data_IF_644538338793
#
_entry.id   IF_644538338793
#
_cell.length_a   1.000
_cell.length_b   1.000
_cell.length_c   1.000
_cell.angle_alpha   90.00
_cell.angle_beta   90.00
_cell.angle_gamma   90.00
#
_symmetry.space_group_name_H-M   'P 1'
#
loop_
_entity.id
_entity.type
_entity.pdbx_description
1 polymer ?
#
# COMPACT_ATOMS: atom_id res chain seq x y z
N UNK A 1 18.00 -8.40 9.85
CA UNK A 1 17.59 -9.70 11.09
C UNK A 1 16.29 -10.33 10.60
N UNK A 2 15.95 -11.26 11.25
CA UNK A 2 15.16 -12.08 11.35
C UNK A 2 13.96 -11.29 12.45
N UNK A 3 12.97 -10.50 11.53
CA UNK A 3 12.21 -9.26 12.32
C UNK A 3 12.51 -8.19 11.97
N UNK A 4 13.11 -7.68 10.88
CA UNK A 4 12.95 -6.29 10.48
C UNK A 4 11.35 -6.07 9.84
N UNK A 5 11.27 -5.22 9.98
CA UNK A 5 9.93 -4.44 9.18
C UNK A 5 10.70 -3.86 8.59
N UNK A 6 10.81 -3.58 7.50
CA UNK A 6 10.61 -2.75 6.33
C UNK A 6 9.75 -1.49 6.54
N UNK A 7 10.30 0.23 5.95
CA UNK A 7 9.41 0.97 6.27
C UNK A 7 9.56 1.54 4.90
N UNK A 8 8.83 2.36 4.27
CA UNK A 8 9.03 3.50 3.38
C UNK A 8 7.70 4.74 3.38
N UNK A 9 8.11 5.60 2.84
CA UNK A 9 6.87 6.67 3.00
C UNK A 9 6.87 7.39 1.74
N UNK A 10 5.56 7.90 1.41
CA UNK A 10 4.83 8.76 0.02
C UNK A 10 4.65 9.85 0.66
N UNK A 11 5.00 11.39 -0.30
CA UNK A 11 4.43 12.29 0.30
C UNK A 11 3.56 12.66 -0.50
N UNK A 12 2.66 12.99 -0.43
CA UNK A 12 1.31 13.17 -1.24
C UNK A 12 0.65 15.03 -1.13
N UNK A 13 0.79 15.30 -2.44
CA UNK A 13 0.16 17.24 -1.86
C UNK A 13 -0.57 17.25 -3.52
N UNK A 14 -1.60 18.16 -3.06
CA UNK A 14 -2.55 18.80 -4.28
C UNK A 14 -2.25 19.66 -4.73
N UNK A 15 -1.29 19.83 -5.81
CA UNK A 15 -1.59 20.84 -6.43
C UNK A 15 -2.03 21.07 -7.45
N UNK A 16 -3.39 20.94 -7.56
CA UNK A 16 -4.24 21.25 -8.00
C UNK A 16 -5.03 22.14 -7.73
N UNK A 17 -5.74 23.05 -8.09
CA UNK A 17 -6.90 24.28 -7.16
C UNK A 17 -7.89 23.97 -6.97
N UNK A 18 -8.49 22.56 -7.13
CA UNK A 18 -9.71 21.61 -7.09
C UNK A 18 -9.52 20.32 -6.23
N UNK A 19 -10.41 20.19 -5.63
CA UNK A 19 -10.71 18.72 -4.63
C UNK A 19 -10.06 17.50 -4.74
N UNK A 20 -9.75 17.02 -4.82
CA UNK A 20 -9.31 15.58 -5.23
C UNK A 20 -9.50 14.88 -4.25
N UNK A 21 -9.99 13.40 -4.29
CA UNK A 21 -9.95 12.44 -3.84
C UNK A 21 -8.97 11.51 -4.52
N UNK A 22 -8.17 10.80 -3.28
CA UNK A 22 -6.95 9.39 -3.47
C UNK A 22 -7.26 8.68 -2.99
N UNK A 23 -7.01 7.29 -3.73
CA UNK A 23 -7.26 6.02 -3.56
C UNK A 23 -5.61 5.34 -3.53
N UNK A 24 -5.53 4.14 -3.14
CA UNK A 24 -4.62 3.07 -3.12
C UNK A 24 -5.45 1.72 -3.16
N UNK A 25 -4.67 1.08 -4.20
CA UNK A 25 -4.82 -0.48 -4.35
C UNK A 25 -3.31 -1.07 -4.73
N UNK A 26 -3.21 -2.52 -4.29
CA UNK A 26 -2.41 -3.45 -4.56
C UNK A 26 -2.63 -3.93 -5.78
N UNK A 27 -1.80 -4.47 -7.18
CA UNK A 27 -1.92 -5.33 -7.49
C UNK A 27 -0.92 -6.24 -8.18
N UNK A 28 -1.05 -7.56 -8.38
CA UNK A 28 -0.13 -8.16 -8.36
C UNK A 28 0.16 -8.52 -9.89
N UNK A 29 2.00 -8.14 -10.08
CA UNK A 29 2.14 -8.43 -11.56
C UNK A 29 2.14 -9.96 -11.93
N UNK A 30 1.98 -9.97 -13.21
CA UNK A 30 1.97 -11.03 -14.31
C UNK A 30 2.99 -11.98 -13.79
N UNK A 31 2.95 -13.16 -14.13
CA UNK A 31 3.92 -14.12 -13.90
C UNK A 31 4.80 -14.29 -12.48
N UNK A 32 3.62 -13.85 -11.86
CA UNK A 32 4.50 -14.52 -10.13
C UNK A 32 4.60 -15.78 -9.82
N UNK A 33 5.59 -16.85 -9.66
CA UNK A 33 5.14 -18.17 -9.23
C UNK A 33 4.45 -18.28 -7.85
N UNK A 34 4.47 -19.70 -7.97
CA UNK A 34 3.22 -19.91 -6.72
C UNK A 34 3.55 -19.63 -5.17
N UNK A 35 4.81 -19.99 -5.51
CA UNK A 35 5.60 -19.76 -4.25
C UNK A 35 6.31 -18.42 -3.77
N UNK A 36 6.25 -16.94 -5.15
CA UNK A 36 5.84 -15.78 -4.42
C UNK A 36 4.65 -15.23 -3.87
N UNK A 37 3.64 -16.26 -4.50
CA UNK A 37 2.12 -15.45 -4.39
C UNK A 37 2.11 -15.79 -2.82
N UNK A 38 2.71 -17.25 -2.42
CA UNK A 38 2.47 -17.76 -0.68
C UNK A 38 3.29 -16.94 -0.06
N UNK A 39 4.69 -16.19 -0.72
CA UNK A 39 5.03 -15.16 0.43
C UNK A 39 4.46 -14.01 0.67
N UNK A 40 3.60 -13.75 -0.74
CA UNK A 40 2.98 -12.52 -0.23
C UNK A 40 1.69 -12.42 0.72
N UNK A 41 1.15 -14.07 0.84
CA UNK A 41 0.39 -14.36 1.67
C UNK A 41 0.47 -13.93 3.22
N UNK A 42 1.64 -14.55 3.17
CA UNK A 42 2.31 -14.53 4.64
C UNK A 42 3.19 -13.09 4.95
N UNK A 43 3.27 -12.58 3.95
CA UNK A 43 3.69 -10.62 4.73
C UNK A 43 3.00 -9.83 5.64
N UNK A 44 2.84 -9.62 6.56
CA UNK A 44 2.10 -8.48 7.45
C UNK A 44 2.58 -7.33 6.66
N UNK A 45 1.34 -6.25 6.36
CA UNK A 45 1.28 -4.84 5.95
C UNK A 45 0.46 -4.18 6.63
N UNK A 46 1.12 -3.18 7.24
CA UNK A 46 0.04 -1.90 7.69
C UNK A 46 0.80 -0.61 6.87
N UNK A 47 -0.51 0.26 7.23
CA UNK A 47 -0.53 1.67 5.99
C UNK A 47 -0.68 2.46 6.76
N UNK A 48 -0.40 3.52 7.43
CA UNK A 48 -0.54 4.65 8.07
C UNK A 48 -0.58 5.93 7.38
N UNK A 49 -1.80 6.65 7.55
CA UNK A 49 -1.43 8.37 7.09
C UNK A 49 -1.38 9.13 8.37
N UNK A 50 -0.39 10.02 8.22
CA UNK A 50 -0.09 10.83 9.01
C UNK A 50 0.09 10.38 10.62
N UNK A 51 0.72 9.27 10.41
CA UNK A 51 0.83 8.22 12.10
C UNK A 51 -0.59 7.84 12.04
N UNK A 52 -1.57 7.46 12.10
CA UNK A 52 -2.80 6.85 12.05
C UNK A 52 -2.78 5.94 10.86
N UNK A 53 -2.94 4.64 11.28
CA UNK A 53 -3.89 3.15 11.17
C UNK A 53 -4.56 3.73 9.85
N UNK A 54 -4.51 3.36 8.64
CA UNK A 54 -5.78 3.07 7.82
C UNK A 54 -5.97 2.06 7.43
N UNK A 55 -4.49 0.97 7.62
CA UNK A 55 -5.13 -0.47 7.19
C UNK A 55 -3.87 -1.56 7.92
N UNK A 56 -4.27 -2.55 8.16
CA UNK A 56 -3.51 -3.40 8.89
C UNK A 56 -4.02 -4.99 8.29
N UNK A 57 -3.42 -5.69 7.66
CA UNK A 57 -3.80 -6.85 6.74
C UNK A 57 -2.40 -7.68 6.43
N UNK A 58 -2.52 -8.29 5.60
CA UNK A 58 -1.48 -8.67 4.52
C UNK A 58 -1.56 -8.40 2.68
N UNK A 59 -0.53 -8.87 2.19
CA UNK A 59 -0.84 -8.03 0.94
C UNK A 59 -1.20 -8.11 0.05
N UNK A 60 -1.62 -9.97 0.24
CA UNK A 60 -2.97 -10.32 -0.51
C UNK A 60 -4.32 -10.02 -0.28
N UNK A 61 -4.53 -9.29 0.64
CA UNK A 61 -6.02 -9.41 1.19
C UNK A 61 -6.76 -8.87 -0.07
N UNK A 62 -8.06 -9.70 -0.14
CA UNK A 62 -8.90 -8.79 -0.86
C UNK A 62 -9.57 -7.68 -1.41
N UNK A 63 -9.40 -6.96 0.42
CA UNK A 63 -9.57 -5.21 0.79
C UNK A 63 -8.41 -4.43 -0.23
N UNK A 64 -7.13 -5.03 -0.06
CA UNK A 64 -5.97 -4.33 -1.05
C UNK A 64 -6.48 -4.13 -2.40
N UNK A 65 -6.83 -5.30 -2.60
CA UNK A 65 -7.07 -5.40 -4.49
C UNK A 65 -8.64 -4.31 -4.58
N UNK A 66 -9.33 -3.98 -3.75
CA UNK A 66 -10.09 -2.92 -3.75
C UNK A 66 -9.50 -1.57 -3.15
N UNK A 67 -10.07 -1.02 -3.67
CA UNK A 67 -9.53 0.90 -3.57
C UNK A 67 -10.01 1.29 -2.55
N UNK A 68 -8.94 1.73 -1.61
CA UNK A 68 -8.91 1.94 -0.52
C UNK A 68 -8.88 3.73 -0.37
N UNK A 69 -9.78 4.34 0.04
CA UNK A 69 -9.59 6.00 -0.22
C UNK A 69 -8.84 6.52 0.99
N UNK A 70 -7.79 7.43 0.65
CA UNK A 70 -6.61 7.78 1.32
C UNK A 70 -7.13 9.29 1.72
N UNK A 71 -8.43 9.51 1.57
CA UNK A 71 -9.22 10.83 1.75
C UNK A 71 -9.01 11.49 0.52
N UNK A 72 -9.89 12.80 0.85
CA UNK A 72 -9.96 13.98 0.12
C UNK A 72 -9.08 15.46 0.51
N UNK A 73 -8.09 15.94 -0.89
CA UNK A 73 -7.33 16.64 0.01
C UNK A 73 -7.85 18.16 -1.16
N UNK A 74 -8.06 19.19 -0.11
CA UNK A 74 -8.32 20.31 -0.72
C UNK A 74 -6.98 20.82 -1.22
N UNK A 75 -6.65 22.15 -2.26
CA UNK A 75 -5.52 22.63 -2.91
C UNK A 75 -4.61 23.10 -1.61
N UNK A 76 -3.30 22.95 -2.28
CA UNK A 76 -2.30 22.76 -1.31
C UNK A 76 -2.45 21.89 0.00
N UNK A 77 -2.96 21.12 0.05
CA UNK A 77 -3.22 20.19 1.19
C UNK A 77 -2.20 18.84 0.72
N UNK A 78 -1.57 18.37 2.36
CA UNK A 78 -0.13 17.69 2.09
C UNK A 78 -0.58 16.37 3.28
N UNK A 79 -0.24 15.23 2.59
CA UNK A 79 0.01 14.22 4.07
C UNK A 79 1.02 13.50 3.63
N UNK A 80 1.50 12.39 4.80
CA UNK A 80 2.46 11.46 4.46
C UNK A 80 1.89 10.11 4.83
N UNK A 81 1.92 9.19 4.09
CA UNK A 81 1.80 7.34 3.96
C UNK A 81 2.72 6.85 4.05
N UNK A 82 2.90 6.09 5.00
CA UNK A 82 3.98 5.19 5.88
C UNK A 82 3.26 3.62 5.35
N UNK A 83 4.13 2.77 4.62
CA UNK A 83 3.90 1.63 4.56
C UNK A 83 5.26 0.77 5.80
N UNK A 84 4.89 -0.09 6.06
CA UNK A 84 5.03 -1.25 6.76
C UNK A 84 5.20 -2.44 6.62
N UNK A 85 6.11 -3.31 6.28
CA UNK A 85 6.11 -5.08 5.66
C UNK A 85 6.86 -5.19 6.86
N UNK A 86 6.36 -6.26 6.94
CA UNK A 86 7.49 -7.59 8.10
C UNK A 86 7.01 -9.47 7.80
N UNK A 87 7.81 -9.77 8.00
CA UNK A 87 7.19 -11.08 7.99
C UNK A 87 7.13 -11.71 9.78
N UNK A 88 6.27 -12.44 9.80
CA UNK A 88 5.89 -12.86 11.21
C UNK A 88 7.46 -13.99 11.40
N UNK A 89 7.46 -14.19 13.08
CA UNK A 89 8.52 -14.61 13.11
C UNK A 89 9.21 -16.23 12.99
N UNK A 90 7.90 -16.85 13.19
CA UNK A 90 7.55 -18.23 13.00
C UNK A 90 7.62 -18.70 11.13
N UNK A 91 7.32 -17.63 10.52
CA UNK A 91 7.62 -18.23 9.21
C UNK A 91 9.33 -17.13 8.20
N UNK A 92 9.70 -17.04 8.83
CA UNK A 92 11.24 -16.49 8.73
C UNK A 92 12.19 -17.15 8.11
N UNK A 93 12.19 -18.69 8.54
CA UNK A 93 13.06 -19.82 8.50
C UNK A 93 12.63 -20.39 6.76
N UNK A 94 11.40 -20.28 7.04
CA UNK A 94 10.53 -21.18 5.88
C UNK A 94 10.40 -20.12 4.32
N UNK A 95 10.51 -19.05 4.57
CA UNK A 95 10.74 -17.70 3.47
C UNK A 95 11.98 -17.22 3.02
N UNK A 96 13.20 -17.70 4.06
CA UNK A 96 14.23 -17.31 4.00
C UNK A 96 14.85 -17.08 2.62
N UNK A 97 15.43 -16.41 2.46
CA UNK A 97 16.09 -15.87 0.61
C UNK A 97 15.10 -15.92 -0.39
N UNK A 98 13.83 -15.93 -0.62
CA UNK A 98 12.43 -15.97 -1.21
C UNK A 98 12.58 -14.46 -1.26
N UNK A 99 12.24 -14.52 -2.23
CA UNK A 99 11.95 -12.58 -2.97
C UNK A 99 10.72 -12.63 -3.59
N UNK A 100 9.83 -11.60 -3.89
CA UNK A 100 8.28 -11.46 -4.07
C UNK A 100 8.49 -9.74 -4.75
N UNK A 101 7.10 -9.35 -5.27
CA UNK A 101 6.91 -8.26 -5.94
C UNK A 101 5.46 -8.08 -6.30
N UNK A 102 4.94 -6.73 -5.68
CA UNK A 102 3.84 -6.37 -5.53
C UNK A 102 3.75 -5.35 -6.40
N UNK A 103 3.17 -4.48 -7.09
CA UNK A 103 2.83 -2.83 -7.41
C UNK A 103 1.54 -2.26 -6.88
N UNK A 104 1.97 -0.68 -6.67
CA UNK A 104 1.39 -0.01 -5.54
C UNK A 104 0.84 1.54 -6.63
N UNK A 105 -1.01 0.97 -6.62
CA UNK A 105 -1.53 1.56 -7.70
C UNK A 105 -2.14 3.21 -6.91
N UNK A 106 -1.40 4.37 -7.26
CA UNK A 106 -2.09 5.26 -6.59
C UNK A 106 -2.86 6.09 -7.62
N UNK A 107 -4.12 6.45 -8.11
CA UNK A 107 -5.38 6.78 -8.26
C UNK A 107 -6.17 8.37 -7.97
N UNK A 108 -6.24 9.13 -8.61
CA UNK A 108 -7.05 10.31 -8.09
C UNK A 108 -8.32 10.47 -8.95
N UNK A 109 -9.51 10.71 -7.90
CA UNK A 109 -10.81 11.01 -8.84
C UNK A 109 -10.65 12.53 -8.60
N UNK A 110 -10.58 13.35 -10.06
CA UNK A 110 -11.14 14.37 -10.24
C UNK A 110 -12.53 15.26 -10.37
N UNK A 111 -12.97 15.46 -9.62
CA UNK A 111 -14.93 15.93 -9.69
C UNK A 111 -14.72 16.57 -11.98
N UNK A 112 -15.86 15.87 -12.37
CA UNK A 112 -16.13 16.05 -13.77
C UNK A 112 -16.21 17.65 -13.46
N UNK A 113 -15.46 17.99 -14.83
CA UNK A 113 -15.67 19.80 -14.96
C UNK A 113 -17.04 19.63 -15.88
N UNK A 114 -18.15 19.72 -15.68
CA UNK A 114 -19.25 19.86 -16.47
C UNK A 114 -19.15 21.40 -16.82
N UNK A 115 -18.52 21.77 -18.10
CA UNK A 115 -18.54 23.03 -18.83
C UNK A 115 -19.71 23.41 -19.71
#
# INVERSE_FOLDING_TARGET
>A
MPGDEISDSVHIQNHSNQKAELFFRTEEPEGLTEEQKELLAHLEFRMEKDGKELYRGTLQSQELHQEISLGSYEADEESELTFFISMPKEDQNWFAARDTMIHWVFYCDLPEVYG
#
